data_IF_585984367280
#
_entry.id   IF_585984367280
#
_cell.length_a   1.000
_cell.length_b   1.000
_cell.length_c   1.000
_cell.angle_alpha   90.00
_cell.angle_beta   90.00
_cell.angle_gamma   90.00
#
_symmetry.space_group_name_H-M   'P 1'
#
loop_
_entity.id
_entity.type
_entity.pdbx_description
1 polymer ?
#
# COMPACT_ATOMS: atom_id res chain seq x y z
N UNK A 1 -12.37 -11.81 20.37
CA UNK A 1 -12.38 -10.61 19.67
C UNK A 1 -11.91 -10.85 19.22
N UNK A 2 -11.84 -10.41 18.92
CA UNK A 2 -11.32 -9.95 18.42
C UNK A 2 -11.35 -9.20 17.64
N UNK A 3 -11.13 -9.24 18.03
CA UNK A 3 -10.48 -8.35 17.57
C UNK A 3 -11.22 -7.81 15.67
N UNK A 4 -11.73 -7.49 15.35
CA UNK A 4 -12.18 -7.48 14.25
C UNK A 4 -11.98 -6.01 14.53
N UNK A 5 -11.96 -5.21 14.99
CA UNK A 5 -11.34 -3.79 14.80
C UNK A 5 -10.69 -3.77 13.93
N UNK A 6 -9.45 -4.93 13.62
CA UNK A 6 -9.02 -4.89 11.88
C UNK A 6 -10.03 -4.94 11.16
N UNK A 7 -10.27 -3.69 10.44
CA UNK A 7 -10.90 -3.54 9.29
C UNK A 7 -10.30 -4.31 7.81
N UNK A 8 -11.20 -4.86 7.66
CA UNK A 8 -10.77 -5.13 6.21
C UNK A 8 -10.64 -4.17 4.80
N UNK A 9 -11.64 -3.04 5.42
CA UNK A 9 -11.39 -2.18 4.25
C UNK A 9 -11.09 -0.38 5.24
N UNK A 10 -10.30 -0.34 5.24
CA UNK A 10 -9.34 0.66 5.81
C UNK A 10 -9.83 2.09 5.21
N UNK A 11 -9.74 2.91 6.40
CA UNK A 11 -9.76 4.15 5.90
C UNK A 11 -8.89 4.81 4.70
N UNK A 12 -9.30 5.88 3.80
CA UNK A 12 -8.74 6.07 2.55
C UNK A 12 -7.69 7.20 3.50
N UNK A 13 -6.42 6.32 2.74
CA UNK A 13 -5.54 7.77 2.55
C UNK A 13 -5.66 8.35 1.72
N UNK A 14 -5.50 9.82 1.36
CA UNK A 14 -5.24 10.49 -0.04
C UNK A 14 -3.82 11.47 0.12
N UNK A 15 -2.91 10.94 -0.80
CA UNK A 15 -1.56 11.17 -0.83
C UNK A 15 -1.43 12.26 -2.28
N UNK A 16 -0.50 13.36 -2.22
CA UNK A 16 0.09 14.22 -3.02
C UNK A 16 1.37 13.94 -3.35
N UNK A 17 1.94 13.21 -3.97
CA UNK A 17 3.04 13.30 -4.28
C UNK A 17 3.71 13.65 -6.12
N UNK A 18 4.67 14.18 -5.58
CA UNK A 18 4.95 14.58 -7.43
C UNK A 18 6.16 13.87 -8.19
N UNK A 19 5.88 13.94 -9.41
CA UNK A 19 6.85 12.74 -10.19
C UNK A 19 7.60 12.81 -9.84
N UNK A 20 8.68 11.79 -9.83
CA UNK A 20 9.97 11.46 -10.08
C UNK A 20 10.77 11.92 -8.61
N UNK A 21 9.60 11.89 -7.52
CA UNK A 21 10.33 12.16 -6.45
C UNK A 21 9.83 10.83 -5.40
N UNK A 22 10.81 10.42 -4.74
CA UNK A 22 10.74 9.46 -3.84
C UNK A 22 9.43 9.05 -2.90
N UNK A 23 8.66 7.89 -2.32
CA UNK A 23 7.79 8.33 -1.44
C UNK A 23 8.10 6.91 -0.86
N UNK A 24 7.88 7.62 0.50
CA UNK A 24 8.16 6.40 1.17
C UNK A 24 7.26 6.30 2.78
N UNK A 25 6.72 5.28 2.55
CA UNK A 25 5.10 4.89 4.23
C UNK A 25 5.84 3.66 4.46
N UNK A 26 4.86 3.35 5.58
CA UNK A 26 5.27 2.43 6.52
C UNK A 26 3.80 2.00 7.01
N UNK A 27 3.48 0.99 6.94
CA UNK A 27 2.39 -0.29 7.22
C UNK A 27 2.25 -0.96 8.70
N UNK A 28 1.73 -1.24 9.43
CA UNK A 28 1.46 -2.16 10.06
C UNK A 28 0.01 -2.67 10.51
N UNK A 29 -0.30 -3.93 10.97
CA UNK A 29 -1.36 -4.62 11.10
C UNK A 29 -1.59 -4.95 12.20
N UNK A 30 -2.37 -4.30 13.12
CA UNK A 30 -2.17 -4.92 14.57
C UNK A 30 -3.68 -5.10 14.99
N UNK A 31 -4.13 -5.23 16.01
CA UNK A 31 -5.10 -5.49 16.65
C UNK A 31 -5.93 -4.26 17.46
N UNK A 32 -6.62 -4.23 18.22
CA UNK A 32 -7.74 -3.06 18.95
C UNK A 32 -6.73 -2.80 19.79
N UNK A 33 -6.16 -3.32 20.42
CA UNK A 33 -5.13 -3.19 21.74
C UNK A 33 -3.65 -3.13 21.38
N UNK A 34 -3.64 -2.74 19.58
CA UNK A 34 -2.07 -2.05 19.76
C UNK A 34 -1.23 -3.51 19.50
N UNK A 35 -1.42 -4.73 19.60
CA UNK A 35 -0.56 -6.00 20.01
C UNK A 35 -0.44 -6.38 17.76
N UNK A 36 0.84 -6.66 17.88
CA UNK A 36 0.97 -7.11 16.44
C UNK A 36 0.85 -7.94 15.78
N UNK A 37 -0.24 -7.99 14.55
CA UNK A 37 -0.75 -9.14 14.51
C UNK A 37 0.18 -10.16 13.36
N UNK A 38 0.54 -11.32 13.55
CA UNK A 38 1.88 -11.89 12.10
C UNK A 38 1.11 -11.69 10.75
N UNK A 39 1.94 -11.39 9.96
CA UNK A 39 1.63 -11.45 8.43
C UNK A 39 2.10 -12.39 7.55
N UNK A 40 2.75 -13.24 8.67
CA UNK A 40 3.55 -14.71 8.16
C UNK A 40 2.80 -15.58 7.16
N UNK A 41 2.88 -15.69 5.73
CA UNK A 41 2.19 -16.21 4.53
C UNK A 41 1.55 -15.27 3.82
N UNK A 42 1.54 -13.97 4.09
CA UNK A 42 0.96 -13.08 2.99
C UNK A 42 1.84 -12.83 2.03
N UNK A 43 1.41 -12.35 1.03
CA UNK A 43 2.36 -11.63 0.25
C UNK A 43 1.28 -9.76 -0.26
N UNK A 44 2.40 -8.92 -0.11
CA UNK A 44 2.02 -7.84 -0.22
C UNK A 44 2.32 -6.88 -1.58
N UNK A 45 1.40 -6.47 -2.29
CA UNK A 45 1.45 -5.89 -3.08
C UNK A 45 0.63 -4.40 -3.13
N UNK A 46 1.66 -3.25 -3.73
CA UNK A 46 0.70 -2.25 -3.92
C UNK A 46 0.54 -1.87 -5.14
N UNK A 47 -0.81 -1.14 -5.54
CA UNK A 47 -0.38 -1.12 -7.10
C UNK A 47 -1.43 0.75 -6.78
N UNK A 48 -1.01 1.41 -8.00
CA UNK A 48 -1.82 2.58 -8.48
C UNK A 48 -2.71 1.85 -10.19
N UNK A 49 -3.61 2.55 -9.47
CA UNK A 49 -4.73 2.30 -10.96
C UNK A 49 -5.44 3.74 -11.64
N UNK A 50 -5.40 3.80 -12.39
CA UNK A 50 -6.59 5.26 -12.58
C UNK A 50 -8.02 5.12 -12.18
N UNK A 51 -8.96 4.18 -12.10
CA UNK A 51 -9.69 3.78 -11.06
C UNK A 51 -9.48 2.45 -10.31
N UNK A 52 -10.62 2.08 -9.44
CA UNK A 52 -10.54 1.50 -8.86
C UNK A 52 -10.89 -0.52 -9.74
N UNK A 53 -11.70 -0.04 -10.90
CA UNK A 53 -12.21 -1.04 -11.49
C UNK A 53 -11.27 -1.27 -12.76
N UNK A 54 -9.96 -0.15 -12.98
CA UNK A 54 -9.10 -0.32 -14.33
C UNK A 54 -7.97 -1.84 -14.00
N UNK A 55 -8.47 -2.64 -15.24
CA UNK A 55 -7.67 -3.61 -15.30
C UNK A 55 -6.00 -3.41 -15.40
N UNK A 56 -5.61 -2.15 -16.14
CA UNK A 56 -4.33 -2.04 -16.05
C UNK A 56 -4.18 -1.20 -14.83
N UNK A 57 -2.70 -1.31 -14.66
CA UNK A 57 -1.96 -0.63 -13.10
C UNK A 57 -1.20 0.27 -13.48
N UNK A 58 -0.61 1.48 -13.54
CA UNK A 58 0.12 2.80 -13.41
C UNK A 58 1.36 2.58 -12.88
N UNK A 59 1.33 1.70 -11.56
CA UNK A 59 2.47 1.35 -10.85
C UNK A 59 1.85 0.04 -10.00
N UNK A 60 2.98 -0.62 -10.19
CA UNK A 60 2.92 -2.57 -9.44
C UNK A 60 4.33 -2.62 -8.36
N UNK A 61 4.46 -2.68 -6.87
CA UNK A 61 5.26 -2.61 -6.05
C UNK A 61 4.90 -4.24 -5.47
N UNK A 62 6.17 -4.66 -5.54
CA UNK A 62 6.07 -6.41 -4.55
C UNK A 62 7.72 -6.15 -3.75
N UNK A 63 7.80 -7.42 -2.89
CA UNK A 63 8.66 -7.54 -2.13
C UNK A 63 9.93 -7.56 -2.95
N UNK A 64 10.86 -6.61 -2.55
CA UNK A 64 12.27 -6.59 -3.32
C UNK A 64 12.06 -5.64 -4.42
N UNK A 65 11.20 -5.16 -4.95
CA UNK A 65 10.69 -3.81 -5.99
C UNK A 65 9.62 -2.89 -5.19
N UNK A 66 10.32 -2.05 -4.62
CA UNK A 66 9.54 -1.41 -3.66
C UNK A 66 8.57 -0.83 -2.53
N UNK A 67 8.86 -2.70 -1.81
CA UNK A 67 8.32 -3.08 -0.74
C UNK A 67 9.49 -3.90 -0.09
N UNK A 68 9.53 -3.55 1.28
CA UNK A 68 10.34 -4.15 1.91
C UNK A 68 9.13 -4.75 3.23
N UNK A 69 9.35 -5.96 3.44
CA UNK A 69 8.40 -7.04 4.03
C UNK A 69 8.98 -7.51 5.44
N UNK A 70 8.51 -7.48 6.18
CA UNK A 70 8.81 -8.07 7.82
C UNK A 70 7.50 -8.44 8.52
N UNK A 71 6.95 -9.45 8.41
CA UNK A 71 5.41 -9.90 8.61
C UNK A 71 5.60 -9.88 10.21
N UNK A 72 6.27 -10.05 11.27
CA UNK A 72 6.60 -10.40 12.65
C UNK A 72 7.58 -9.11 13.33
N UNK A 73 7.48 -8.13 12.26
CA UNK A 73 8.49 -6.93 13.55
C UNK A 73 7.95 -5.57 12.67
N UNK A 74 7.82 -4.75 13.44
CA UNK A 74 7.69 -3.35 12.89
C UNK A 74 8.80 -2.45 12.11
N UNK A 75 8.17 -1.81 11.42
CA UNK A 75 7.10 -1.53 10.56
C UNK A 75 7.10 -3.12 9.39
N UNK A 76 5.68 -3.54 9.24
CA UNK A 76 5.94 -5.02 8.81
C UNK A 76 5.94 -4.41 7.16
N UNK A 77 5.26 -3.68 7.02
CA UNK A 77 5.14 -3.24 5.26
C UNK A 77 6.19 -1.59 5.29
N UNK A 78 6.80 -2.08 4.30
CA UNK A 78 7.90 -0.64 4.17
C UNK A 78 7.99 -0.24 2.66
N UNK A 79 7.24 0.62 2.68
CA UNK A 79 7.28 1.26 0.80
C UNK A 79 8.41 2.32 0.78
N UNK A 80 9.45 2.23 -0.60
CA UNK A 80 9.95 3.03 -0.53
C UNK A 80 10.51 2.43 -2.26
N UNK A 81 9.60 4.06 -3.14
CA UNK A 81 9.91 3.97 -4.67
C UNK A 81 10.06 5.28 -4.95
N UNK A 82 10.84 5.15 -5.97
CA UNK A 82 10.15 6.75 -6.75
C UNK A 82 9.17 6.49 -7.86
N UNK A 83 8.08 7.57 -7.10
CA UNK A 83 6.92 7.89 -8.06
C UNK A 83 7.30 8.07 -9.73
N UNK A 84 6.76 7.54 -10.85
CA UNK A 84 7.30 7.86 -11.80
C UNK A 84 6.14 7.51 -13.16
N UNK A 85 5.51 7.87 -12.34
CA UNK A 85 3.83 7.90 -13.24
C UNK A 85 3.60 8.82 -13.67
N UNK A 86 2.77 9.17 -14.92
CA UNK A 86 2.14 10.52 -15.48
C UNK A 86 1.32 11.35 -14.18
N UNK A 87 1.55 12.38 -14.32
CA UNK A 87 0.76 13.31 -13.89
C UNK A 87 -0.58 13.23 -13.78
N UNK A 88 -1.42 13.14 -12.90
CA UNK A 88 -3.07 12.99 -12.28
C UNK A 88 -3.23 12.57 -10.95
N UNK A 89 -4.73 12.04 -11.44
CA UNK A 89 -5.30 11.31 -10.06
C UNK A 89 -5.23 9.46 -10.00
N UNK A 90 -4.62 9.03 -9.64
CA UNK A 90 -4.76 7.59 -9.32
C UNK A 90 -5.56 6.75 -8.02
N UNK A 91 -6.15 5.68 -8.06
CA UNK A 91 -6.53 5.00 -6.73
C UNK A 91 -5.24 3.85 -6.32
N UNK A 92 -5.16 3.88 -5.40
CA UNK A 92 -4.05 3.22 -4.77
C UNK A 92 -4.92 2.35 -3.65
N UNK A 93 -4.01 0.91 -3.82
CA UNK A 93 -3.96 -0.36 -2.47
C UNK A 93 -2.54 -0.79 -1.90
N UNK A 94 -3.22 -1.26 -0.84
CA UNK A 94 -1.86 -2.27 -0.42
C UNK A 94 -2.76 -3.31 -0.03
N UNK A 95 -2.62 -4.40 -0.96
CA UNK A 95 -2.97 -5.78 -0.54
C UNK A 95 -2.20 -6.73 -0.13
N UNK A 96 -2.58 -7.57 1.38
CA UNK A 96 -1.98 -8.40 1.13
C UNK A 96 -2.62 -10.03 1.01
N UNK A 97 -2.01 -10.88 -0.18
CA UNK A 97 -3.05 -12.33 -0.45
C UNK A 97 -2.26 -13.73 0.27
N UNK A 98 -2.75 -14.30 1.08
CA UNK A 98 -2.41 -15.29 1.83
C UNK A 98 -2.43 -16.52 0.90
N UNK A 99 -1.13 -17.62 0.97
CA UNK A 99 -1.34 -18.65 0.60
C UNK A 99 -2.74 -19.57 0.20
N UNK A 100 -4.19 -19.19 1.05
CA UNK A 100 -5.04 -19.69 0.61
C UNK A 100 -5.99 -18.46 1.76
N UNK A 101 -7.29 -18.52 1.16
CA UNK A 101 -8.55 -17.16 1.76
C UNK A 101 -8.36 -16.38 1.47
N UNK A 102 -8.69 -15.54 1.66
CA UNK A 102 -9.07 -14.17 1.52
C UNK A 102 -7.93 -12.99 1.87
N UNK A 103 -7.75 -12.01 0.43
CA UNK A 103 -7.00 -11.35 0.68
C UNK A 103 -7.52 -10.23 1.86
N UNK A 104 -6.35 -9.26 2.64
CA UNK A 104 -6.52 -8.67 3.36
C UNK A 104 -6.02 -7.03 2.72
N UNK A 105 -6.15 -5.94 2.86
CA UNK A 105 -5.84 -4.65 2.59
C UNK A 105 -5.20 -3.96 3.90
N UNK A 106 -4.18 -3.56 3.75
CA UNK A 106 -3.70 -2.55 4.67
C UNK A 106 -4.32 -0.96 4.42
N UNK A 107 -4.13 -0.35 3.74
CA UNK A 107 -4.20 1.03 2.99
C UNK A 107 -5.15 1.01 1.56
N UNK A 108 -5.54 2.03 1.47
CA UNK A 108 -6.37 2.37 0.07
C UNK A 108 -6.51 3.80 0.28
N UNK A 109 -6.88 4.55 -1.35
CA UNK A 109 -7.12 5.71 -0.92
C UNK A 109 -7.30 6.08 -2.86
N UNK A 110 -6.49 7.46 -2.61
CA UNK A 110 -6.32 8.06 -3.88
C UNK A 110 -5.10 8.66 -3.74
N UNK A 111 -4.24 8.96 -5.22
CA UNK A 111 -2.97 9.56 -5.13
C UNK A 111 -2.73 10.74 -5.93
N UNK A 112 -2.70 11.78 -6.17
CA UNK A 112 -2.64 12.67 -6.92
C UNK A 112 -0.69 13.16 -7.21
N UNK A 113 -0.65 12.62 -8.46
CA UNK A 113 0.90 12.51 -8.94
C UNK A 113 0.67 14.10 -9.79
N UNK A 114 1.48 14.91 -9.02
CA UNK A 114 1.81 16.04 -9.91
C UNK A 114 2.83 16.00 -10.68
N UNK A 115 2.83 16.79 -12.05
CA UNK A 115 3.89 16.99 -12.68
C UNK A 115 5.67 17.58 -12.35
N UNK A 116 6.52 16.70 -12.37
CA UNK A 116 7.74 17.66 -11.73
C UNK A 116 8.13 18.77 -12.57
N UNK A 117 8.51 20.26 -12.02
CA UNK A 117 8.70 21.09 -12.17
C UNK A 117 10.00 21.31 -12.20
N UNK A 118 10.85 21.67 -13.53
CA UNK A 118 11.96 21.63 -14.27
C UNK A 118 12.30 23.17 -14.31
N UNK A 119 13.27 23.21 -13.43
CA UNK A 119 13.54 25.40 -14.14
C UNK A 119 15.01 25.40 -14.60
#
# INVERSE_FOLDING_TARGET
MPSQAISQTPDPLNITVRQNQEWAINFSYTDSTGTLISLAGYTPILQFRTSALAKTTALSLTVGNGITFNPNSLPQVQIDTTINCAPGKYEWDLKLTPASGASIFLGRGTVQVDAEVSR
#
